data_IF_997487498118
#
_entry.id   IF_997487498118
#
_cell.length_a   1.000
_cell.length_b   1.000
_cell.length_c   1.000
_cell.angle_alpha   90.00
_cell.angle_beta   90.00
_cell.angle_gamma   90.00
#
_symmetry.space_group_name_H-M   'P 1'
#
loop_
_entity.id
_entity.type
_entity.pdbx_description
1 polymer ?
#
# COMPACT_ATOMS: atom_id res chain seq x y z
N UNK A 1 -13.77 36.62 33.43
CA UNK A 1 -13.23 34.95 33.36
C UNK A 1 -12.23 34.66 33.72
N UNK A 2 -11.94 34.33 34.85
CA UNK A 2 -11.10 33.96 35.73
C UNK A 2 -10.03 32.46 36.07
N UNK A 3 -8.86 32.90 36.06
CA UNK A 3 -8.10 31.74 35.77
C UNK A 3 -8.46 30.89 36.80
N UNK A 4 -8.98 30.71 37.93
CA UNK A 4 -9.58 29.30 39.19
C UNK A 4 -10.28 28.53 37.78
N UNK A 5 -11.39 29.52 37.24
CA UNK A 5 -12.60 28.57 36.41
C UNK A 5 -11.89 27.55 35.97
N UNK A 6 -11.01 27.91 35.28
CA UNK A 6 -10.58 27.43 33.92
C UNK A 6 -9.60 26.06 34.70
N UNK A 7 -8.45 26.19 35.47
CA UNK A 7 -7.93 25.67 36.58
C UNK A 7 -8.32 24.48 36.75
N UNK A 8 -10.11 24.87 37.78
CA UNK A 8 -10.83 23.81 38.30
C UNK A 8 -11.51 22.99 37.24
N UNK A 9 -11.98 23.64 36.06
CA UNK A 9 -12.49 22.70 34.56
C UNK A 9 -10.99 21.73 34.23
N UNK A 10 -9.96 22.10 34.41
CA UNK A 10 -8.66 21.94 33.91
C UNK A 10 -8.89 20.31 34.69
N UNK A 11 -8.92 20.29 36.15
CA UNK A 11 -9.12 19.24 37.19
C UNK A 11 -10.44 17.94 37.07
N UNK A 12 -10.98 18.53 36.37
CA UNK A 12 -12.31 17.64 35.98
C UNK A 12 -12.04 16.63 34.43
N UNK A 13 -11.13 17.26 33.73
CA UNK A 13 -10.71 16.45 32.33
C UNK A 13 -9.67 15.13 33.08
N UNK A 14 -10.45 13.99 32.35
CA UNK A 14 -9.23 12.67 32.90
C UNK A 14 -7.59 12.50 33.15
N UNK A 15 -6.89 12.24 34.08
CA UNK A 15 -6.05 11.83 34.41
C UNK A 15 -5.25 11.27 32.64
N UNK A 16 -5.85 9.93 32.19
CA UNK A 16 -5.55 9.35 31.01
C UNK A 16 -5.31 10.92 29.57
N UNK A 17 -6.42 11.60 29.59
CA UNK A 17 -6.27 12.40 28.86
C UNK A 17 -5.34 13.18 29.02
N UNK A 18 -4.89 13.97 30.12
CA UNK A 18 -4.08 14.92 30.46
C UNK A 18 -2.49 14.52 29.94
N UNK A 19 -2.55 13.43 30.31
CA UNK A 19 -1.13 12.67 30.56
C UNK A 19 -0.91 12.40 29.03
N UNK A 20 -1.57 11.84 28.58
CA UNK A 20 -1.20 11.39 26.60
C UNK A 20 -1.30 13.42 25.97
N UNK A 21 -2.52 14.41 26.55
CA UNK A 21 -2.03 15.39 25.53
C UNK A 21 -1.03 16.06 26.07
N UNK A 22 -0.29 15.92 27.13
CA UNK A 22 0.78 16.98 27.74
C UNK A 22 1.74 16.41 27.60
N UNK A 23 1.98 14.68 27.41
CA UNK A 23 3.21 13.94 26.86
C UNK A 23 3.89 14.15 25.37
N UNK A 24 2.91 15.08 24.52
CA UNK A 24 2.65 15.49 23.16
C UNK A 24 4.54 16.75 23.58
N UNK A 25 4.25 17.29 24.67
CA UNK A 25 4.93 17.93 25.20
C UNK A 25 6.57 17.77 25.71
N UNK A 26 6.60 16.67 25.95
CA UNK A 26 7.20 15.99 27.55
C UNK A 26 8.54 15.60 26.50
N UNK A 27 9.77 15.32 27.22
CA UNK A 27 10.96 14.73 26.75
C UNK A 27 11.04 12.98 26.69
N UNK A 28 11.22 12.51 25.86
CA UNK A 28 11.86 11.36 25.68
C UNK A 28 12.09 10.33 26.22
N UNK A 29 10.72 8.95 26.25
CA UNK A 29 12.02 7.97 27.76
C UNK A 29 13.28 7.66 27.51
N UNK A 30 13.70 7.27 29.09
CA UNK A 30 15.38 7.04 29.38
C UNK A 30 15.20 5.54 28.83
N UNK A 31 15.59 5.10 27.57
CA UNK A 31 16.16 3.74 27.39
C UNK A 31 16.94 3.36 28.43
N UNK A 32 16.88 2.37 29.51
CA UNK A 32 17.65 1.83 30.50
C UNK A 32 17.78 0.47 29.89
N UNK A 33 18.66 0.24 28.92
CA UNK A 33 18.84 -1.26 28.11
C UNK A 33 19.78 -2.04 29.26
N UNK A 34 19.39 -2.86 30.02
CA UNK A 34 20.51 -4.33 30.45
C UNK A 34 21.60 -4.52 30.09
N UNK A 35 23.17 -4.25 30.65
CA UNK A 35 24.12 -4.31 29.59
C UNK A 35 24.37 -5.65 29.50
N UNK A 36 24.35 -6.33 29.60
CA UNK A 36 24.28 -7.92 29.48
C UNK A 36 23.11 -8.82 28.59
N UNK A 37 22.07 -7.80 28.46
CA UNK A 37 21.45 -7.87 27.81
C UNK A 37 21.61 -7.42 26.47
N UNK A 38 22.22 -6.14 26.25
CA UNK A 38 22.74 -5.38 25.29
C UNK A 38 23.57 -6.26 24.54
N UNK A 39 24.60 -6.83 25.15
CA UNK A 39 25.80 -7.27 24.74
C UNK A 39 25.48 -8.82 23.73
N UNK A 40 24.28 -9.57 24.70
CA UNK A 40 23.66 -10.76 23.90
C UNK A 40 22.68 -10.49 22.44
N UNK A 41 22.51 -9.25 22.51
CA UNK A 41 21.36 -8.95 21.62
C UNK A 41 22.24 -8.16 20.53
N UNK A 42 22.99 -7.14 20.43
CA UNK A 42 23.90 -6.44 20.00
C UNK A 42 25.24 -7.58 19.40
N UNK A 43 25.58 -7.68 19.81
CA UNK A 43 27.40 -7.97 19.75
C UNK A 43 27.31 -9.53 19.29
N UNK A 44 26.60 -10.68 20.25
CA UNK A 44 26.89 -11.71 19.85
C UNK A 44 25.91 -12.16 19.02
N UNK A 45 24.37 -11.66 18.82
CA UNK A 45 23.69 -11.76 17.95
C UNK A 45 23.98 -11.10 16.68
N UNK A 46 24.61 -10.34 16.38
CA UNK A 46 24.99 -9.30 15.54
C UNK A 46 25.81 -10.29 14.49
N UNK A 47 26.91 -10.97 15.15
CA UNK A 47 27.93 -11.68 14.84
C UNK A 47 27.14 -12.98 13.97
N UNK A 48 26.36 -13.37 14.33
CA UNK A 48 25.26 -14.95 14.26
C UNK A 48 24.71 -14.39 12.49
N UNK A 49 24.26 -13.08 12.99
CA UNK A 49 23.76 -12.76 11.85
C UNK A 49 24.30 -12.89 10.48
N UNK A 50 25.46 -11.97 10.60
CA UNK A 50 26.39 -11.52 9.37
C UNK A 50 26.65 -13.13 9.36
N UNK A 51 27.55 -13.90 10.13
CA UNK A 51 27.40 -15.49 9.34
C UNK A 51 26.17 -16.13 8.70
N UNK A 52 25.08 -15.71 9.12
CA UNK A 52 23.62 -16.39 8.03
C UNK A 52 23.71 -15.88 7.01
N UNK A 53 23.89 -14.64 7.30
CA UNK A 53 23.79 -14.13 5.94
C UNK A 53 25.08 -13.94 4.80
N UNK A 54 26.02 -14.47 5.49
CA UNK A 54 27.48 -14.80 4.13
C UNK A 54 26.94 -16.51 3.81
N UNK A 55 26.27 -16.94 4.10
CA UNK A 55 25.79 -18.30 4.04
C UNK A 55 24.43 -18.03 3.07
N UNK A 56 23.75 -17.66 3.48
CA UNK A 56 22.57 -16.94 2.52
C UNK A 56 22.77 -16.82 1.45
N UNK A 57 23.95 -15.90 1.52
CA UNK A 57 24.19 -15.00 0.02
C UNK A 57 25.47 -15.83 -1.00
N UNK A 58 26.08 -16.95 -0.73
CA UNK A 58 26.45 -18.31 -0.89
C UNK A 58 25.68 -18.97 -2.04
N UNK A 59 25.09 -19.00 -0.60
CA UNK A 59 23.80 -20.19 -1.36
C UNK A 59 22.67 -19.90 -2.33
N UNK A 60 22.21 -18.33 -2.62
CA UNK A 60 22.08 -17.63 -3.30
C UNK A 60 22.48 -17.31 -4.71
N UNK A 61 23.94 -17.02 -5.05
CA UNK A 61 25.36 -17.00 -5.88
C UNK A 61 25.48 -18.70 -6.24
N UNK A 62 25.21 -19.68 -5.44
CA UNK A 62 25.33 -20.78 -6.27
C UNK A 62 23.94 -21.41 -7.30
N UNK A 63 23.10 -20.71 -7.07
CA UNK A 63 21.44 -20.94 -7.54
C UNK A 63 21.47 -20.29 -8.83
N UNK A 64 22.32 -18.77 -9.07
CA UNK A 64 22.60 -18.64 -10.39
C UNK A 64 22.93 -19.32 -11.76
N UNK A 65 24.13 -20.70 -10.92
CA UNK A 65 24.88 -21.42 -11.92
C UNK A 65 23.49 -22.53 -12.38
N UNK A 66 22.79 -22.79 -12.09
CA UNK A 66 21.41 -23.96 -11.92
C UNK A 66 20.50 -23.08 -13.22
N UNK A 67 20.40 -21.89 -12.62
CA UNK A 67 19.00 -21.20 -13.28
C UNK A 67 19.20 -20.15 -14.58
N UNK A 68 20.50 -20.27 -15.42
CA UNK A 68 21.03 -19.85 -16.45
C UNK A 68 20.29 -21.14 -17.69
N UNK A 69 19.32 -20.14 -18.19
CA UNK A 69 18.48 -20.61 -18.91
C UNK A 69 17.21 -21.13 -19.12
N UNK A 70 16.72 -21.02 -17.66
CA UNK A 70 15.55 -21.90 -17.05
C UNK A 70 14.56 -20.68 -16.62
N UNK A 71 15.13 -19.48 -16.62
CA UNK A 71 13.97 -17.90 -16.44
C UNK A 71 14.67 -17.33 -17.94
N UNK A 72 13.52 -17.40 -18.72
CA UNK A 72 13.87 -16.28 -19.90
C UNK A 72 13.50 -14.49 -19.15
N UNK A 73 14.80 -14.10 -19.76
CA UNK A 73 15.02 -13.14 -19.96
C UNK A 73 14.71 -11.87 -20.66
N UNK A 74 14.10 -10.89 -20.93
CA UNK A 74 13.79 -10.01 -21.93
C UNK A 74 14.31 -8.68 -21.84
N UNK A 75 14.87 -8.34 -22.80
CA UNK A 75 15.13 -6.82 -22.63
C UNK A 75 14.71 -5.34 -23.46
N UNK A 76 14.16 -4.45 -22.26
CA UNK A 76 13.90 -3.65 -22.85
C UNK A 76 14.93 -2.55 -23.33
N UNK A 77 14.35 -1.33 -24.59
CA UNK A 77 14.86 0.01 -24.79
C UNK A 77 14.07 1.16 -24.41
N UNK A 78 15.09 1.58 -24.07
CA UNK A 78 13.99 3.40 -23.63
C UNK A 78 13.69 3.88 -24.78
N UNK A 79 12.66 4.69 -24.74
CA UNK A 79 11.45 5.06 -25.86
C UNK A 79 10.52 6.27 -25.52
N UNK A 80 11.40 7.44 -25.31
CA UNK A 80 11.22 8.51 -25.27
C UNK A 80 9.51 8.94 -25.93
N UNK A 81 9.16 8.16 -27.01
CA UNK A 81 8.31 8.36 -27.85
C UNK A 81 6.67 7.68 -27.39
N UNK A 82 6.76 6.16 -26.64
CA UNK A 82 6.31 5.28 -25.69
C UNK A 82 5.70 6.58 -24.46
N UNK A 83 6.69 6.52 -24.23
CA UNK A 83 6.91 7.46 -22.19
C UNK A 83 6.21 8.42 -22.71
N UNK A 84 6.11 9.08 -23.51
CA UNK A 84 5.08 10.08 -24.03
C UNK A 84 4.06 10.21 -24.04
N UNK A 85 3.32 8.75 -24.43
CA UNK A 85 1.88 8.60 -24.25
C UNK A 85 1.29 8.91 -22.99
N UNK A 86 -0.08 9.44 -23.18
CA UNK A 86 -0.72 9.61 -21.89
C UNK A 86 -0.97 8.41 -21.06
N UNK A 87 -0.66 8.21 -20.03
CA UNK A 87 -0.50 6.91 -18.40
C UNK A 87 -1.48 7.82 -17.55
N UNK A 88 -2.02 7.04 -17.36
CA UNK A 88 -2.56 7.62 -15.32
C UNK A 88 -2.37 6.46 -14.74
N UNK A 89 -2.17 7.12 -13.72
CA UNK A 89 -1.70 6.42 -12.65
C UNK A 89 -2.68 6.68 -11.22
N UNK A 90 -2.54 5.59 -9.99
CA UNK A 90 -3.28 6.05 -8.83
C UNK A 90 -2.51 5.25 -7.83
N UNK A 91 -2.75 6.10 -6.72
CA UNK A 91 -2.68 5.13 -5.38
C UNK A 91 -2.88 6.03 -4.04
N UNK A 92 -3.39 4.91 -2.92
CA UNK A 92 -3.92 5.37 -2.04
C UNK A 92 -3.49 5.24 -0.28
N UNK A 93 -3.62 6.21 0.22
CA UNK A 93 -3.00 6.16 1.37
C UNK A 93 -3.99 6.15 2.62
N UNK A 94 -3.80 5.67 3.49
CA UNK A 94 -4.41 5.18 4.76
C UNK A 94 -3.99 5.18 6.36
N UNK A 95 -3.99 6.02 7.30
CA UNK A 95 -3.19 6.18 8.89
C UNK A 95 -4.31 6.79 9.61
N UNK A 96 -5.51 5.73 10.16
CA UNK A 96 -6.38 5.76 10.71
C UNK A 96 -5.90 5.96 12.36
N UNK A 97 -6.62 6.33 13.27
CA UNK A 97 -5.78 6.03 14.80
C UNK A 97 -7.37 5.60 15.53
N UNK A 98 -6.46 5.05 16.42
CA UNK A 98 -6.70 4.00 17.34
C UNK A 98 -7.09 4.78 18.99
N UNK A 99 -8.45 5.06 18.95
CA UNK A 99 -9.41 5.48 20.17
C UNK A 99 -9.71 4.35 21.65
N UNK A 100 -9.17 4.29 22.42
CA UNK A 100 -9.73 3.52 23.69
C UNK A 100 -11.41 2.71 23.45
N UNK A 101 -11.90 3.78 23.05
CA UNK A 101 -13.55 3.60 22.22
C UNK A 101 -13.88 3.06 21.29
N UNK A 102 -12.99 3.57 20.16
CA UNK A 102 -13.13 2.93 18.57
C UNK A 102 -12.01 3.51 17.67
N UNK A 103 -11.90 2.70 16.62
CA UNK A 103 -11.03 3.33 15.89
C UNK A 103 -11.69 4.37 14.85
N UNK A 104 -11.02 5.24 14.23
CA UNK A 104 -11.15 6.43 13.54
C UNK A 104 -10.75 6.48 12.27
N UNK A 105 -11.28 6.10 11.23
CA UNK A 105 -10.68 5.51 9.77
C UNK A 105 -10.19 6.89 9.14
N UNK A 106 -9.14 6.93 8.24
CA UNK A 106 -8.58 8.05 7.57
C UNK A 106 -7.63 7.42 6.21
N UNK A 107 -8.47 7.62 4.99
CA UNK A 107 -8.19 6.65 4.30
C UNK A 107 -8.32 8.01 2.76
N UNK A 108 -7.55 7.95 1.31
CA UNK A 108 -7.61 8.82 0.59
C UNK A 108 -6.66 8.05 -0.70
N UNK A 109 -7.40 8.34 -2.05
CA UNK A 109 -6.56 8.01 -3.27
C UNK A 109 -6.52 9.30 -4.37
N UNK A 110 -5.76 9.21 -5.22
CA UNK A 110 -5.58 10.47 -5.96
C UNK A 110 -5.33 9.47 -7.47
N UNK A 111 -5.74 10.06 -8.14
CA UNK A 111 -5.24 9.44 -9.44
C UNK A 111 -4.29 10.90 -9.78
N UNK A 112 -3.51 10.80 -11.24
CA UNK A 112 -2.72 11.77 -11.76
C UNK A 112 -3.12 11.26 -13.80
N UNK A 113 -2.99 12.16 -14.38
CA UNK A 113 -2.66 12.13 -15.58
C UNK A 113 -0.72 12.66 -16.32
N UNK A 114 -0.39 11.96 -17.13
CA UNK A 114 1.03 11.93 -17.18
C UNK A 114 1.62 11.61 -18.47
N UNK A 115 2.28 12.84 -18.89
CA UNK A 115 2.80 12.41 -20.35
C UNK A 115 4.39 12.74 -20.25
N UNK A 116 5.11 11.29 -20.33
CA UNK A 116 6.83 11.59 -19.78
C UNK A 116 6.36 12.04 -18.44
N UNK A 117 7.51 13.12 -18.37
CA UNK A 117 8.11 13.55 -17.43
C UNK A 117 6.84 14.95 -16.42
N UNK A 118 5.59 15.08 -17.13
CA UNK A 118 4.67 15.89 -17.03
C UNK A 118 3.53 15.78 -16.81
N UNK A 119 2.88 16.17 -15.13
CA UNK A 119 1.24 15.47 -15.34
C UNK A 119 0.38 16.74 -15.68
N UNK A 120 -0.29 16.39 -16.54
CA UNK A 120 -0.96 17.17 -17.57
C UNK A 120 -2.40 17.88 -17.21
N UNK A 121 -2.81 17.34 -15.62
CA UNK A 121 -4.33 18.29 -15.66
C UNK A 121 -4.26 18.04 -14.01
N UNK A 122 -5.07 18.55 -13.44
CA UNK A 122 -4.96 18.46 -11.78
C UNK A 122 -5.76 16.86 -11.40
N UNK A 123 -4.77 16.73 -10.29
CA UNK A 123 -5.68 15.03 -10.16
C UNK A 123 -6.84 14.87 -9.49
N UNK A 124 -7.63 13.99 -9.65
CA UNK A 124 -8.45 13.58 -8.93
C UNK A 124 -8.46 13.03 -7.51
N UNK A 125 -9.23 13.07 -6.69
CA UNK A 125 -8.98 13.14 -5.37
C UNK A 125 -10.32 12.49 -4.29
N UNK A 126 -10.25 11.29 -4.05
CA UNK A 126 -11.09 11.11 -2.88
C UNK A 126 -11.11 11.02 -1.84
N UNK A 127 -11.88 11.51 -0.60
CA UNK A 127 -11.27 10.85 0.75
C UNK A 127 -12.79 9.89 1.02
N UNK A 128 -11.98 9.32 2.20
CA UNK A 128 -12.73 7.93 3.02
C UNK A 128 -13.86 8.92 3.49
N UNK A 129 -15.27 8.10 4.08
CA UNK A 129 -16.19 8.85 5.03
C UNK A 129 -15.44 8.85 6.63
N UNK A 130 -16.24 10.11 6.81
CA UNK A 130 -15.55 9.79 8.32
C UNK A 130 -16.54 9.31 9.45
N UNK A 131 -16.57 7.75 9.47
CA UNK A 131 -16.77 6.97 10.57
C UNK A 131 -16.40 7.09 11.72
N UNK A 132 -16.85 6.48 12.38
CA UNK A 132 -16.18 5.45 13.86
C UNK A 132 -17.03 4.19 13.70
N UNK A 133 -15.40 3.30 14.27
CA UNK A 133 -15.27 1.76 14.03
C UNK A 133 -15.58 1.69 15.65
N UNK A 134 -16.24 1.40 16.88
CA UNK A 134 -16.56 0.53 17.79
C UNK A 134 -16.07 -0.87 18.20
N UNK A 135 -16.30 -1.69 17.40
CA UNK A 135 -16.32 -3.12 17.49
C UNK A 135 -15.18 -3.63 16.40
N UNK A 136 -14.70 -2.74 15.09
CA UNK A 136 -14.00 -3.78 14.60
C UNK A 136 -12.79 -3.99 14.52
N UNK A 137 -12.66 -5.43 15.08
CA UNK A 137 -10.97 -5.76 15.57
C UNK A 137 -10.21 -5.93 14.16
N UNK A 138 -10.20 -5.50 13.05
CA UNK A 138 -9.62 -5.59 11.64
C UNK A 138 -9.38 -4.25 11.31
N UNK A 139 -9.34 -3.29 12.30
CA UNK A 139 -9.78 -1.97 11.32
C UNK A 139 -8.71 -1.40 10.62
N UNK A 140 -7.38 -1.47 10.59
CA UNK A 140 -6.69 -1.17 9.70
C UNK A 140 -7.03 -2.40 8.20
N UNK A 141 -7.40 -3.59 8.46
CA UNK A 141 -7.23 -4.14 7.18
C UNK A 141 -8.80 -3.65 6.60
N UNK A 142 -9.88 -3.23 7.08
CA UNK A 142 -10.37 -2.56 6.26
C UNK A 142 -10.49 -1.46 6.28
N UNK A 143 -9.46 -0.77 6.63
CA UNK A 143 -9.52 1.07 6.33
C UNK A 143 -8.59 0.47 4.39
N UNK A 144 -7.64 -0.38 4.95
CA UNK A 144 -6.68 -0.70 3.72
C UNK A 144 -7.62 -1.11 2.43
N UNK A 145 -9.01 -2.00 2.56
CA UNK A 145 -9.25 -2.81 2.01
C UNK A 145 -10.56 -1.02 1.45
N UNK A 146 -11.06 -0.67 2.47
CA UNK A 146 -11.70 0.77 1.94
C UNK A 146 -10.72 2.12 1.25
N UNK A 147 -9.75 2.50 1.27
CA UNK A 147 -9.07 2.73 0.60
C UNK A 147 -8.66 2.30 -0.71
N UNK A 148 -8.08 1.08 -0.98
CA UNK A 148 -8.21 0.38 -2.37
C UNK A 148 -9.55 0.04 -3.03
N UNK A 149 -10.90 0.40 -2.27
CA UNK A 149 -12.21 0.70 -3.23
C UNK A 149 -12.27 2.08 -4.09
N UNK A 150 -11.53 2.79 -3.25
CA UNK A 150 -11.52 4.04 -2.98
C UNK A 150 -10.86 4.92 -4.83
N UNK A 151 -9.21 3.68 -4.74
CA UNK A 151 -8.58 4.09 -5.72
C UNK A 151 -9.04 3.17 -7.15
N UNK A 152 -9.90 2.41 -7.10
CA UNK A 152 -10.52 1.63 -8.00
C UNK A 152 -11.22 2.69 -8.25
N UNK A 153 -12.59 3.25 -7.94
CA UNK A 153 -13.16 4.23 -8.30
C UNK A 153 -12.63 5.66 -8.52
N UNK A 154 -11.42 6.15 -8.47
CA UNK A 154 -10.93 7.37 -8.84
C UNK A 154 -10.24 6.98 -10.54
N UNK A 155 -9.59 5.81 -9.98
CA UNK A 155 -9.01 5.24 -11.76
C UNK A 155 -10.04 5.19 -12.38
N UNK A 156 -11.43 4.33 -12.24
CA UNK A 156 -12.36 4.58 -13.19
C UNK A 156 -12.52 5.99 -13.77
N UNK A 157 -12.97 6.88 -13.20
CA UNK A 157 -13.30 8.10 -13.23
C UNK A 157 -11.85 8.89 -14.20
N UNK A 158 -10.92 8.61 -13.54
CA UNK A 158 -9.67 9.43 -14.63
C UNK A 158 -9.45 8.84 -15.61
N UNK A 159 -9.67 7.52 -16.12
CA UNK A 159 -10.20 6.57 -17.58
C UNK A 159 -10.90 7.45 -18.46
N UNK A 160 -12.54 8.16 -17.35
CA UNK A 160 -13.43 8.52 -18.36
C UNK A 160 -13.07 10.18 -18.84
N UNK A 161 -12.45 11.07 -18.20
CA UNK A 161 -12.12 12.33 -18.11
C UNK A 161 -10.39 12.02 -18.92
N UNK A 162 -9.69 11.86 -18.70
CA UNK A 162 -8.42 11.58 -19.36
C UNK A 162 -8.20 10.81 -20.67
N UNK A 163 -8.62 9.50 -20.53
CA UNK A 163 -8.83 8.61 -22.06
C UNK A 163 -7.05 8.10 -21.89
N UNK A 164 -6.21 7.35 -21.15
CA UNK A 164 -5.37 6.93 -21.04
C UNK A 164 -4.69 6.13 -22.54
N UNK A 165 -3.92 6.15 -22.79
CA UNK A 165 -3.52 4.91 -23.74
C UNK A 165 -2.65 3.72 -22.25
N UNK A 166 -2.68 3.76 -21.11
CA UNK A 166 -2.05 2.95 -19.80
C UNK A 166 -2.62 3.61 -18.88
N UNK A 167 -2.47 2.63 -18.03
CA UNK A 167 -3.20 3.00 -16.26
C UNK A 167 -2.10 1.99 -15.51
N UNK A 168 -1.65 2.65 -15.00
CA UNK A 168 -1.13 2.03 -13.79
C UNK A 168 -1.62 2.08 -11.83
N UNK A 169 -1.61 1.23 -11.79
CA UNK A 169 -2.07 1.18 -10.29
C UNK A 169 -0.54 0.88 -9.46
N UNK A 170 -0.77 1.54 -8.65
CA UNK A 170 0.78 1.47 -7.45
C UNK A 170 -0.38 0.31 -6.60
N UNK A 171 0.51 -0.84 -6.41
CA UNK A 171 -0.59 -1.95 -5.80
C UNK A 171 -0.21 -3.02 -6.70
N UNK A 172 -1.27 -4.17 -6.13
CA UNK A 172 -1.46 -5.46 -6.84
C UNK A 172 -2.75 -5.18 -7.57
N UNK A 173 -2.98 -5.49 -8.92
CA UNK A 173 -4.22 -6.02 -9.38
C UNK A 173 -5.32 -6.20 -8.53
N UNK A 174 -4.94 -7.14 -7.53
CA UNK A 174 -5.73 -7.97 -6.66
C UNK A 174 -5.72 -7.69 -5.03
N UNK A 175 -7.30 -7.60 -4.87
CA UNK A 175 -6.92 -7.38 -3.05
C UNK A 175 -6.09 -8.09 -2.59
N UNK A 176 -5.01 -8.25 -1.36
CA UNK A 176 -4.36 -8.69 -1.02
C UNK A 176 -4.87 -9.86 -0.19
N UNK A 177 -4.44 -10.94 -0.50
CA UNK A 177 -5.17 -12.16 0.38
C UNK A 177 -5.25 -12.20 1.95
N UNK A 178 -4.80 -11.14 2.71
CA UNK A 178 -4.92 -11.77 4.23
C UNK A 178 -6.47 -10.90 4.17
N UNK A 179 -6.49 -9.83 3.46
CA UNK A 179 -7.76 -9.27 3.70
C UNK A 179 -8.96 -10.10 3.21
N UNK A 180 -8.95 -11.22 2.97
CA UNK A 180 -9.88 -12.30 2.74
C UNK A 180 -11.04 -12.57 4.54
N UNK A 181 -12.22 -12.19 4.21
CA UNK A 181 -13.07 -12.16 5.44
C UNK A 181 -13.15 -13.77 6.00
N UNK A 182 -13.37 -15.08 5.51
CA UNK A 182 -13.17 -16.24 5.85
C UNK A 182 -11.75 -16.71 6.46
N UNK A 183 -10.51 -15.71 6.20
CA UNK A 183 -9.29 -16.58 7.29
C UNK A 183 -9.19 -15.91 8.66
N UNK A 184 -9.33 -15.20 8.78
CA UNK A 184 -9.70 -14.44 10.72
C UNK A 184 -11.08 -14.09 11.03
N UNK A 185 -12.05 -14.56 10.65
CA UNK A 185 -13.26 -13.95 11.13
C UNK A 185 -13.05 -12.52 10.87
N UNK A 186 -14.87 -11.84 10.76
CA UNK A 186 -15.04 -10.55 10.10
C UNK A 186 -16.22 -10.01 10.84
N UNK A 187 -16.19 -8.91 10.88
CA UNK A 187 -17.55 -8.20 10.90
C UNK A 187 -18.86 -7.99 9.64
N UNK A 188 -20.12 -8.23 9.83
CA UNK A 188 -20.79 -7.82 8.16
C UNK A 188 -20.26 -6.69 7.39
N UNK A 189 -20.16 -5.62 8.39
CA UNK A 189 -19.64 -4.39 7.87
C UNK A 189 -18.66 -4.73 6.94
N UNK A 190 -17.50 -5.63 7.16
CA UNK A 190 -15.80 -6.01 6.63
C UNK A 190 -16.47 -6.81 5.85
N UNK A 191 -17.34 -7.59 5.86
CA UNK A 191 -17.57 -8.51 4.70
C UNK A 191 -18.45 -7.54 3.25
N UNK A 192 -19.44 -6.77 3.80
CA UNK A 192 -19.54 -5.93 2.48
C UNK A 192 -18.75 -5.25 1.82
N UNK A 193 -18.21 -4.43 2.80
CA UNK A 193 -17.02 -3.43 2.54
C UNK A 193 -16.10 -4.31 1.46
N UNK A 194 -15.26 -5.27 1.91
CA UNK A 194 -14.54 -6.28 0.90
C UNK A 194 -15.38 -6.73 -0.46
N UNK A 195 -16.69 -6.84 -0.38
CA UNK A 195 -17.41 -7.47 -1.57
C UNK A 195 -17.69 -6.42 -2.33
N UNK A 196 -17.84 -4.87 -1.99
CA UNK A 196 -18.32 -3.86 -2.52
C UNK A 196 -16.30 -3.60 -3.17
N UNK A 197 -15.49 -3.81 -2.26
CA UNK A 197 -14.26 -3.23 -2.96
C UNK A 197 -14.01 -4.32 -4.20
N UNK A 198 -14.24 -5.33 -3.99
CA UNK A 198 -13.95 -6.65 -5.44
C UNK A 198 -14.65 -6.54 -6.56
N UNK A 199 -15.92 -5.85 -6.37
CA UNK A 199 -16.98 -5.17 -7.08
C UNK A 199 -16.54 -4.08 -7.65
N UNK A 200 -15.92 -3.21 -6.93
CA UNK A 200 -15.33 -1.76 -7.90
C UNK A 200 -13.76 -2.47 -8.46
N UNK A 201 -13.36 -2.92 -7.85
CA UNK A 201 -11.78 -3.60 -8.61
C UNK A 201 -12.09 -4.51 -9.97
N UNK A 202 -13.32 -5.36 -9.88
CA UNK A 202 -13.96 -5.74 -11.62
C UNK A 202 -14.12 -4.81 -12.34
N UNK A 203 -15.14 -3.89 -12.38
CA UNK A 203 -15.69 -2.99 -12.94
C UNK A 203 -14.13 -2.21 -13.40
N UNK A 204 -13.25 -1.85 -12.72
CA UNK A 204 -12.31 -1.20 -13.28
C UNK A 204 -11.43 -2.05 -13.85
N UNK A 205 -11.41 -3.47 -13.91
CA UNK A 205 -10.85 -4.65 -15.10
C UNK A 205 -11.28 -4.54 -16.30
N UNK A 206 -12.82 -4.99 -15.89
CA UNK A 206 -13.64 -4.98 -16.88
C UNK A 206 -13.76 -3.40 -17.71
N UNK A 207 -13.53 -2.56 -17.33
CA UNK A 207 -13.93 -1.00 -18.21
C UNK A 207 -12.15 -0.93 -18.87
N UNK A 208 -11.10 -1.28 -18.61
CA UNK A 208 -10.26 -1.26 -18.79
C UNK A 208 -10.24 -2.30 -20.33
N UNK A 209 -10.72 -3.49 -20.01
CA UNK A 209 -10.89 -4.85 -21.31
C UNK A 209 -11.88 -4.63 -22.41
N UNK A 210 -12.97 -3.68 -21.99
CA UNK A 210 -13.72 -2.89 -23.20
C UNK A 210 -13.16 -1.98 -23.92
N UNK A 211 -13.02 -0.50 -23.13
CA UNK A 211 -11.83 0.35 -24.27
C UNK A 211 -10.08 -0.18 -24.75
N UNK A 212 -10.42 -1.59 -24.22
CA UNK A 212 -8.74 -2.06 -24.80
C UNK A 212 -8.12 -1.27 -24.28
N UNK A 213 -7.63 -0.52 -23.33
CA UNK A 213 -6.73 -0.11 -22.28
C UNK A 213 -5.63 -0.56 -21.52
N UNK A 214 -4.55 -1.20 -21.63
CA UNK A 214 -3.60 -1.96 -20.83
C UNK A 214 -3.49 -1.52 -19.39
N UNK A 215 -4.02 -1.88 -18.51
CA UNK A 215 -3.60 -1.89 -17.16
C UNK A 215 -2.47 -2.77 -16.73
N UNK A 216 -2.01 -1.96 -15.59
CA UNK A 216 -0.53 -3.24 -14.97
C UNK A 216 -0.70 -2.32 -13.64
N UNK A 217 -0.38 -3.30 -12.24
CA UNK A 217 -0.41 -3.30 -11.33
C UNK A 217 1.60 -3.46 -10.94
N UNK A 218 1.98 -2.06 -10.32
CA UNK A 218 3.14 -1.85 -9.97
C UNK A 218 3.21 -1.98 -8.54
N UNK A 219 4.30 -3.35 -8.32
CA UNK A 219 4.32 -3.52 -6.86
C UNK A 219 5.29 -3.21 -6.56
N UNK A 220 6.11 -2.36 -5.44
CA UNK A 220 7.36 -1.95 -5.08
C UNK A 220 8.05 -3.17 -4.03
N UNK A 221 7.12 -3.64 -3.08
CA UNK A 221 7.40 -4.53 -1.90
C UNK A 221 6.69 -5.82 -1.76
N UNK A 222 7.53 -6.86 -3.00
CA UNK A 222 6.92 -8.15 -2.86
C UNK A 222 7.76 -8.96 -1.92
N UNK A 223 7.22 -9.98 -1.33
CA UNK A 223 7.86 -10.97 -0.51
C UNK A 223 7.28 -12.41 -1.25
N UNK A 224 6.87 -12.51 -2.28
CA UNK A 224 6.38 -13.49 -2.89
C UNK A 224 8.02 -14.48 -3.31
N UNK A 225 7.70 -15.33 -3.43
CA UNK A 225 8.59 -16.59 -3.63
C UNK A 225 8.16 -17.84 -5.26
N UNK A 226 7.39 -17.31 -5.52
CA UNK A 226 6.93 -17.98 -6.68
C UNK A 226 7.68 -18.57 -7.75
N UNK A 227 8.27 -18.06 -8.13
CA UNK A 227 9.78 -18.36 -9.06
C UNK A 227 10.77 -19.00 -7.91
N UNK A 228 11.36 -19.07 -6.89
CA UNK A 228 11.78 -19.55 -6.14
C UNK A 228 11.42 -20.95 -5.80
N UNK A 229 10.44 -21.29 -5.17
CA UNK A 229 9.24 -22.36 -4.84
C UNK A 229 9.52 -23.58 -6.15
N UNK A 230 9.34 -22.86 -7.09
CA UNK A 230 9.57 -23.85 -8.52
C UNK A 230 10.90 -24.31 -8.34
N UNK A 231 12.16 -23.40 -8.27
CA UNK A 231 13.43 -24.11 -8.44
C UNK A 231 13.69 -24.76 -7.31
N UNK A 232 13.24 -24.78 -6.24
CA UNK A 232 13.26 -25.60 -5.12
C UNK A 232 14.14 -25.03 -3.77
N UNK A 233 13.69 -23.76 -4.03
CA UNK A 233 14.03 -22.70 -2.72
C UNK A 233 13.12 -22.17 -2.03
N UNK A 234 11.49 -22.77 -1.45
CA UNK A 234 10.78 -22.01 -1.94
C UNK A 234 10.81 -20.74 0.20
N UNK A 235 12.13 -20.56 0.57
CA UNK A 235 12.66 -19.91 1.65
C UNK A 235 13.13 -18.45 1.31
N UNK A 236 13.42 -18.27 -0.22
CA UNK A 236 14.07 -16.98 -1.02
C UNK A 236 12.87 -16.43 -0.98
N UNK A 237 12.97 -15.26 -1.31
CA UNK A 237 12.05 -14.12 -2.21
C UNK A 237 12.57 -13.62 -3.09
N UNK A 238 11.66 -14.18 -4.43
CA UNK A 238 11.94 -13.87 -5.88
C UNK A 238 13.08 -12.90 -6.01
N UNK A 239 12.75 -11.56 -5.47
CA UNK A 239 13.33 -10.46 -5.79
C UNK A 239 15.03 -10.05 -5.59
N UNK A 240 14.83 -11.49 -3.78
CA UNK A 240 16.57 -11.78 -3.62
C UNK A 240 17.65 -12.56 -4.49
N UNK A 241 16.80 -13.72 -5.51
CA UNK A 241 17.48 -13.83 -6.25
C UNK A 241 17.65 -13.35 -7.72
N UNK A 242 16.24 -12.34 -7.93
CA UNK A 242 16.24 -12.11 -9.26
C UNK A 242 17.12 -10.62 -9.39
N UNK A 243 17.41 -9.83 -8.06
CA UNK A 243 18.33 -8.67 -8.17
C UNK A 243 19.93 -9.24 -8.56
N UNK A 244 20.46 -10.73 -8.42
CA UNK A 244 21.39 -10.88 -9.33
C UNK A 244 21.14 -11.79 -10.40
N UNK A 245 19.90 -11.67 -10.69
CA UNK A 245 19.62 -12.49 -12.72
C UNK A 245 19.81 -11.44 -13.94
N UNK A 246 18.80 -10.23 -13.14
CA UNK A 246 18.57 -9.48 -13.93
C UNK A 246 19.62 -7.87 -13.68
N UNK A 247 19.58 -7.23 -15.44
CA UNK A 247 20.32 -6.05 -15.23
C UNK A 247 19.14 -5.03 -15.64
N UNK A 248 20.03 -3.70 -15.56
CA UNK A 248 19.19 -3.21 -15.42
C UNK A 248 18.04 -2.87 -17.03
N UNK A 249 17.06 -2.19 -17.14
CA UNK A 249 16.19 -2.50 -18.47
C UNK A 249 15.93 -4.19 -18.65
N UNK A 250 15.94 -4.83 -17.90
CA UNK A 250 15.66 -6.32 -18.22
C UNK A 250 14.28 -6.88 -17.08
N UNK A 251 13.49 -7.38 -17.82
CA UNK A 251 12.20 -8.24 -16.85
C UNK A 251 12.17 -9.57 -17.53
N UNK A 252 11.55 -10.56 -16.47
CA UNK A 252 11.09 -12.23 -16.78
C UNK A 252 10.09 -11.91 -17.49
N UNK A 253 9.83 -13.00 -18.21
CA UNK A 253 8.89 -13.86 -18.82
C UNK A 253 7.67 -13.62 -18.22
N UNK A 254 6.35 -13.06 -18.45
CA UNK A 254 5.00 -13.45 -17.90
C UNK A 254 4.69 -14.92 -17.43
N UNK A 255 4.68 -14.68 -16.09
CA UNK A 255 4.23 -16.33 -15.28
C UNK A 255 2.85 -15.74 -15.18
N UNK A 256 1.85 -17.07 -15.05
CA UNK A 256 0.55 -16.92 -14.63
C UNK A 256 0.71 -16.48 -13.24
N UNK A 257 -0.11 -15.92 -12.23
CA UNK A 257 -0.09 -16.40 -10.23
C UNK A 257 -1.24 -17.61 -10.78
N UNK A 258 -0.99 -18.46 -9.34
CA UNK A 258 -1.38 -19.51 -9.15
C UNK A 258 -3.22 -19.88 -9.62
N UNK A 259 -4.10 -20.42 -9.99
CA UNK A 259 -5.52 -20.12 -10.71
C UNK A 259 -5.86 -20.54 -9.23
N UNK A 260 -5.22 -21.87 -8.29
CA UNK A 260 -5.67 -21.37 -6.82
C UNK A 260 -5.64 -20.37 -5.50
N UNK A 261 -5.97 -19.47 -5.96
CA UNK A 261 -5.95 -17.89 -5.60
C UNK A 261 -7.71 -17.66 -4.75
N UNK A 262 -7.97 -17.54 -3.63
CA UNK A 262 -9.06 -17.68 -3.31
C UNK A 262 -9.85 -16.11 -3.04
N UNK A 263 -8.94 -15.15 -3.30
CA UNK A 263 -8.84 -13.83 -4.05
C UNK A 263 -9.45 -14.18 -4.98
N UNK A 264 -9.04 -14.76 -6.17
CA UNK A 264 -9.87 -14.90 -7.68
C UNK A 264 -11.33 -15.44 -7.59
N UNK A 265 -11.17 -16.58 -7.10
CA UNK A 265 -12.51 -17.14 -7.16
C UNK A 265 -13.61 -16.22 -6.19
N UNK A 266 -13.36 -15.09 -5.57
CA UNK A 266 -14.46 -13.90 -5.46
C UNK A 266 -14.33 -12.96 -6.52
N UNK A 267 -13.27 -12.82 -7.19
CA UNK A 267 -13.26 -12.17 -8.53
C UNK A 267 -14.41 -12.87 -9.41
N UNK A 268 -14.03 -13.60 -9.93
CA UNK A 268 -14.63 -14.87 -10.56
C UNK A 268 -16.32 -14.68 -10.60
N UNK A 269 -16.63 -15.04 -9.18
CA UNK A 269 -18.21 -14.85 -8.42
C UNK A 269 -18.71 -13.67 -8.97
N UNK A 270 -18.32 -12.88 -8.43
CA UNK A 270 -18.55 -10.86 -8.96
C UNK A 270 -18.76 -10.82 -10.40
N UNK A 271 -17.67 -11.29 -11.26
CA UNK A 271 -17.79 -11.15 -12.83
C UNK A 271 -19.25 -11.73 -13.42
N UNK A 272 -19.58 -13.11 -13.09
CA UNK A 272 -20.33 -14.50 -13.07
C UNK A 272 -21.76 -13.47 -12.41
N UNK A 273 -21.91 -12.87 -11.14
CA UNK A 273 -23.36 -12.26 -11.31
C UNK A 273 -23.39 -10.77 -11.95
N UNK A 274 -22.47 -10.78 -12.17
CA UNK A 274 -22.89 -9.08 -13.51
C UNK A 274 -22.69 -9.80 -14.88
N UNK A 275 -23.25 -11.11 -14.72
CA UNK A 275 -23.53 -11.48 -16.87
C UNK A 275 -21.82 -11.50 -17.35
N UNK A 276 -21.00 -11.23 -16.81
CA UNK A 276 -19.99 -11.24 -17.68
C UNK A 276 -19.32 -12.49 -18.78
N UNK A 277 -19.09 -12.81 -19.38
CA UNK A 277 -18.88 -14.37 -20.56
C UNK A 277 -17.76 -14.56 -19.67
N UNK A 278 -17.38 -16.37 -19.81
CA UNK A 278 -16.09 -17.02 -19.01
C UNK A 278 -15.09 -16.46 -19.66
N UNK A 279 -15.44 -16.36 -21.21
CA UNK A 279 -13.77 -16.41 -22.06
C UNK A 279 -13.48 -14.67 -21.56
N UNK A 280 -14.29 -13.48 -21.07
CA UNK A 280 -14.03 -12.54 -21.00
C UNK A 280 -12.95 -12.21 -19.36
N UNK A 281 -13.38 -13.49 -18.30
CA UNK A 281 -13.48 -13.63 -17.75
C UNK A 281 -12.06 -14.34 -16.81
N UNK A 282 -11.82 -14.99 -18.04
CA UNK A 282 -10.50 -15.50 -17.89
C UNK A 282 -9.42 -14.80 -18.75
N UNK A 283 -9.96 -13.45 -19.35
CA UNK A 283 -8.86 -12.55 -19.77
C UNK A 283 -8.18 -11.61 -18.74
N UNK A 284 -9.20 -10.90 -18.06
CA UNK A 284 -9.45 -10.18 -17.36
C UNK A 284 -8.94 -10.30 -15.83
N UNK A 285 -9.36 -12.11 -15.38
CA UNK A 285 -8.42 -12.71 -14.38
C UNK A 285 -7.85 -13.31 -14.33
N UNK A 286 -7.20 -13.92 -15.64
CA UNK A 286 -5.93 -14.30 -16.07
C UNK A 286 -4.97 -13.64 -15.89
N UNK A 287 -4.26 -13.17 -14.54
CA UNK A 287 -3.75 -12.08 -13.96
C UNK A 287 -2.20 -13.32 -14.18
N UNK A 288 -1.06 -12.31 -15.08
CA UNK A 288 0.14 -12.73 -15.14
C UNK A 288 0.98 -12.19 -14.40
N UNK A 289 2.16 -12.44 -13.55
CA UNK A 289 3.42 -11.50 -13.40
C UNK A 289 4.79 -11.91 -13.66
N UNK A 290 5.25 -10.37 -13.69
CA UNK A 290 6.92 -10.22 -14.27
C UNK A 290 7.45 -9.44 -13.42
N UNK A 291 9.31 -10.08 -12.75
CA UNK A 291 9.86 -8.90 -12.30
C UNK A 291 10.38 -7.98 -13.37
N UNK A 292 10.67 -6.18 -13.57
CA UNK A 292 11.03 -6.06 -13.96
C UNK A 292 12.15 -5.01 -13.18
N UNK A 293 13.75 -4.87 -13.77
CA UNK A 293 14.80 -4.22 -13.19
C UNK A 293 14.96 -2.64 -13.66
N UNK A 294 14.33 -1.51 -13.55
CA UNK A 294 14.10 -0.37 -13.62
C UNK A 294 15.20 1.01 -13.10
N UNK A 295 15.72 0.37 -11.86
CA UNK A 295 16.85 1.11 -11.47
C UNK A 295 18.02 0.84 -10.65
N UNK A 296 18.47 0.89 -10.03
CA UNK A 296 19.92 0.75 -8.92
C UNK A 296 18.89 -0.26 -7.73
N UNK A 297 17.71 -0.44 -7.39
CA UNK A 297 17.40 -1.22 -6.11
C UNK A 297 17.34 -2.64 -6.93
N UNK A 298 16.54 -3.22 -5.82
CA UNK A 298 15.86 -4.47 -6.23
C UNK A 298 14.38 -4.72 -7.45
N UNK A 299 14.53 -5.70 -8.27
CA UNK A 299 13.68 -5.84 -9.31
C UNK A 299 11.79 -5.60 -8.44
N UNK A 300 11.15 -4.67 -9.31
CA UNK A 300 9.90 -4.85 -9.15
C UNK A 300 9.39 -6.04 -10.05
N UNK A 301 7.67 -5.86 -9.15
CA UNK A 301 6.63 -6.66 -9.61
C UNK A 301 5.66 -5.93 -10.33
N UNK A 302 5.53 -6.34 -11.49
CA UNK A 302 4.48 -6.22 -12.49
C UNK A 302 3.27 -7.00 -12.64
N UNK A 303 2.23 -6.69 -12.65
CA UNK A 303 0.82 -7.63 -12.73
C UNK A 303 0.27 -7.14 -13.61
N UNK A 304 -0.20 -8.21 -14.47
CA UNK A 304 -0.93 -7.88 -15.31
C UNK A 304 -1.84 -8.53 -16.31
N UNK A 305 -3.21 -8.48 -16.91
CA UNK A 305 -4.19 -9.10 -17.14
C UNK A 305 -3.91 -9.98 -18.50
N UNK A 306 -4.81 -11.44 -19.12
CA UNK A 306 -4.13 -12.07 -19.73
C UNK A 306 -4.43 -11.08 -20.87
N UNK A 307 -5.47 -10.49 -21.50
CA UNK A 307 -5.49 -9.55 -22.81
C UNK A 307 -4.49 -8.27 -22.64
N UNK A 308 -4.01 -8.24 -21.82
CA UNK A 308 -2.46 -7.49 -22.18
C UNK A 308 -1.19 -7.84 -21.93
N UNK A 309 -0.98 -9.17 -22.46
CA UNK A 309 0.25 -9.58 -22.09
C UNK A 309 0.87 -9.12 -23.52
N UNK A 310 0.15 -8.50 -24.70
CA UNK A 310 0.99 -8.62 -25.28
C UNK A 310 1.24 -7.06 -25.74
N UNK A 311 0.79 -5.87 -25.00
CA UNK A 311 1.41 -4.95 -24.44
C UNK A 311 2.33 -4.84 -23.30
N UNK A 312 2.45 -5.95 -22.82
CA UNK A 312 3.58 -6.16 -21.60
C UNK A 312 5.16 -5.06 -22.01
N UNK A 313 5.40 -5.12 -23.45
CA UNK A 313 6.87 -4.97 -23.86
C UNK A 313 6.44 -3.42 -23.83
N UNK A 314 5.19 -2.61 -24.15
CA UNK A 314 5.22 -1.05 -24.42
C UNK A 314 5.01 -0.67 -22.90
N UNK A 315 4.41 -1.62 -21.86
CA UNK A 315 4.10 -1.16 -20.67
C UNK A 315 5.20 -1.04 -19.51
N UNK A 316 6.71 -2.44 -20.20
CA UNK A 316 7.76 -2.30 -19.54
C UNK A 316 8.53 -0.88 -19.82
N UNK A 317 8.07 -0.60 -21.23
CA UNK A 317 8.93 0.67 -21.85
C UNK A 317 8.77 1.81 -21.52
N UNK A 318 7.03 2.35 -21.36
CA UNK A 318 7.02 3.32 -20.50
C UNK A 318 7.55 3.60 -19.23
N UNK A 319 7.33 2.33 -17.98
CA UNK A 319 7.97 2.39 -16.99
C UNK A 319 9.57 2.49 -16.52
N UNK A 320 10.21 1.58 -17.82
CA UNK A 320 11.53 1.90 -17.82
C UNK A 320 12.21 3.02 -18.02
N UNK A 321 11.91 3.39 -19.17
CA UNK A 321 11.95 5.37 -19.44
C UNK A 321 11.89 6.49 -18.53
N UNK A 322 10.65 5.84 -17.57
CA UNK A 322 9.70 7.19 -17.15
C UNK A 322 10.83 6.67 -15.17
N UNK A 323 11.21 5.82 -15.27
CA UNK A 323 11.95 5.37 -13.78
C UNK A 323 12.83 6.29 -13.65
N UNK A 324 12.78 7.17 -12.53
CA UNK A 324 13.97 7.49 -11.72
C UNK A 324 15.60 6.57 -11.33
N UNK A 325 16.24 6.76 -12.06
CA UNK A 325 17.81 5.79 -11.66
C UNK A 325 18.16 5.37 -10.40
N UNK A 326 17.80 6.64 -9.32
CA UNK A 326 18.25 6.23 -8.06
C UNK A 326 17.32 4.85 -7.48
N UNK A 327 15.96 5.36 -7.69
CA UNK A 327 14.78 4.50 -7.01
C UNK A 327 14.25 3.37 -8.04
N UNK A 328 14.30 3.73 -9.07
CA UNK A 328 13.76 2.65 -9.87
C UNK A 328 12.15 2.61 -10.12
N UNK A 329 11.71 3.84 -9.69
CA UNK A 329 10.15 3.88 -9.36
C UNK A 329 9.73 5.12 -11.03
N UNK A 330 8.22 4.40 -11.47
CA UNK A 330 8.04 5.29 -12.33
C UNK A 330 7.94 6.60 -11.99
N UNK A 331 8.00 7.84 -12.45
CA UNK A 331 7.39 9.01 -12.19
C UNK A 331 6.16 8.91 -11.91
N UNK A 332 5.25 8.98 -12.69
CA UNK A 332 4.05 8.84 -12.23
C UNK A 332 3.29 8.00 -11.01
N UNK A 333 4.00 6.85 -10.60
CA UNK A 333 4.13 6.27 -9.63
C UNK A 333 4.45 7.28 -8.18
N UNK A 334 6.00 7.62 -8.30
CA UNK A 334 6.59 8.07 -7.36
C UNK A 334 5.63 9.87 -6.95
N UNK A 335 4.64 10.32 -7.90
CA UNK A 335 4.51 11.48 -7.95
C UNK A 335 2.78 11.29 -7.16
N UNK A 336 2.47 9.93 -7.21
CA UNK A 336 0.68 9.84 -7.18
C UNK A 336 1.31 9.22 -5.53
N UNK A 337 2.04 8.66 -5.53
CA UNK A 337 2.73 7.99 -3.97
C UNK A 337 2.83 9.00 -3.41
N UNK A 338 3.31 10.53 -3.72
CA UNK A 338 3.67 11.32 -2.70
C UNK A 338 2.54 12.43 -2.24
N UNK A 339 1.44 12.50 -3.22
CA UNK A 339 0.13 12.98 -3.26
C UNK A 339 -0.91 12.54 -2.21
N UNK A 340 -0.63 11.00 -2.14
CA UNK A 340 -1.40 10.33 -1.65
C UNK A 340 -1.14 9.70 0.14
N UNK A 341 0.10 10.12 0.31
CA UNK A 341 0.69 10.13 1.29
C UNK A 341 0.08 10.46 2.66
N UNK A 342 -0.77 10.05 3.49
CA UNK A 342 -1.19 10.23 4.89
C UNK A 342 0.01 9.96 6.38
N UNK A 343 0.79 11.01 6.12
CA UNK A 343 1.67 10.73 6.56
C UNK A 343 0.90 10.47 9.11
N UNK A 344 1.92 10.62 9.85
CA UNK A 344 1.28 10.22 10.82
C UNK A 344 1.60 11.80 11.45
N UNK A 345 2.10 12.94 10.81
CA UNK A 345 1.62 14.02 10.77
C UNK A 345 0.19 14.43 10.57
N UNK A 346 -0.38 14.49 9.52
CA UNK A 346 -1.64 14.67 8.78
C UNK A 346 -2.33 13.97 10.00
N UNK A 347 -2.26 12.14 10.58
CA UNK A 347 -3.82 11.95 11.47
C UNK A 347 -3.49 12.65 12.50
N UNK A 348 -2.59 12.88 13.39
CA UNK A 348 -2.24 13.60 14.49
C UNK A 348 -2.60 15.35 14.34
N UNK A 349 -3.11 15.45 13.28
CA UNK A 349 -3.60 17.16 12.74
C UNK A 349 -5.26 16.95 13.20
N UNK A 350 -5.56 15.90 12.44
CA UNK A 350 -6.81 15.51 12.33
C UNK A 350 -7.07 15.01 13.55
N UNK A 351 -6.78 14.51 14.37
CA UNK A 351 -6.76 13.96 15.89
C UNK A 351 -7.18 15.02 17.03
N UNK A 352 -5.69 15.95 16.68
CA UNK A 352 -6.06 17.55 17.48
C UNK A 352 -6.71 17.95 17.40
N UNK A 353 -7.79 18.26 15.84
CA UNK A 353 -8.78 18.90 15.45
C UNK A 353 -9.89 18.56 16.22
N UNK A 354 -10.19 17.05 15.81
CA UNK A 354 -10.79 15.86 16.99
C UNK A 354 -11.08 16.44 18.07
N UNK A 355 -9.99 16.57 18.91
CA UNK A 355 -10.14 17.23 20.44
C UNK A 355 -10.56 18.27 20.50
N UNK A 356 -9.88 19.52 19.93
CA UNK A 356 -10.26 21.21 20.00
C UNK A 356 -11.86 20.99 19.91
N UNK A 357 -12.66 20.24 18.47
CA UNK A 357 -14.31 20.19 18.18
C UNK A 357 -14.77 19.64 19.88
N UNK A 358 -14.52 18.75 20.10
CA UNK A 358 -15.07 17.95 21.59
C UNK A 358 -14.65 18.81 22.71
N UNK A 359 -13.69 19.46 22.94
CA UNK A 359 -13.49 20.72 24.16
C UNK A 359 -14.44 21.45 23.90
N UNK A 360 -14.95 22.24 22.44
CA UNK A 360 -15.79 23.46 22.55
C UNK A 360 -17.26 22.44 22.71
N UNK A 361 -17.14 21.69 22.49
CA UNK A 361 -18.87 21.20 23.30
C UNK A 361 -18.81 20.59 24.78
N UNK A 362 -17.44 20.46 25.19
CA UNK A 362 -17.87 20.32 26.56
C UNK A 362 -17.62 21.92 27.02
N UNK A 363 -17.41 22.96 26.60
CA UNK A 363 -17.00 24.71 26.89
C UNK A 363 -18.83 24.65 26.91
N UNK A 364 -19.43 24.51 25.60
CA UNK A 364 -21.16 24.70 25.87
C UNK A 364 -22.00 23.89 26.50
N UNK A 365 -21.63 23.19 27.22
CA UNK A 365 -21.90 22.15 28.49
C UNK A 365 -22.49 20.84 27.32
N UNK A 366 -22.39 20.80 26.40
CA UNK A 366 -23.08 19.97 25.16
C UNK A 366 -22.66 17.84 25.62
N UNK A 367 -21.05 18.20 26.16
CA UNK A 367 -20.73 17.22 26.91
C UNK A 367 -20.13 17.21 28.04
N UNK A 368 -20.22 16.42 28.96
CA UNK A 368 -19.37 16.45 30.05
C UNK A 368 -18.20 16.52 30.00
N UNK A 369 -16.72 16.89 30.69
CA UNK A 369 -15.78 16.74 30.75
C UNK A 369 -14.86 15.47 30.79
N UNK A 370 -15.71 14.12 31.14
CA UNK A 370 -15.46 12.87 31.73
C UNK A 370 -15.70 12.21 30.05
N UNK A 371 -16.30 12.87 29.27
CA UNK A 371 -16.75 12.26 28.33
C UNK A 371 -15.61 11.98 26.98
N UNK A 372 -14.19 13.13 27.65
CA UNK A 372 -13.12 13.08 26.67
C UNK A 372 -12.53 12.03 27.14
N UNK A 373 -13.28 11.00 27.45
CA UNK A 373 -12.24 9.74 27.68
C UNK A 373 -11.84 8.82 26.57
N UNK A 374 -13.63 8.84 25.69
CA UNK A 374 -13.42 8.90 24.35
C UNK A 374 -12.73 8.85 23.26
N UNK A 375 -11.41 10.25 23.62
CA UNK A 375 -10.72 9.96 22.88
C UNK A 375 -8.98 9.64 23.18
N UNK A 376 -8.83 9.19 24.71
CA UNK A 376 -7.91 8.55 24.56
C UNK A 376 -7.20 7.40 23.91
N UNK A 377 -6.23 8.00 23.91
CA UNK A 377 -5.49 7.06 22.63
C UNK A 377 -5.47 5.34 23.32
N UNK A 378 -5.29 4.28 22.50
CA UNK A 378 -5.29 2.62 22.90
C UNK A 378 -3.15 2.78 23.53
N UNK A 379 -3.09 1.98 24.36
CA UNK A 379 -2.41 1.50 24.80
C UNK A 379 -1.07 1.00 23.75
N UNK A 380 0.02 2.16 23.29
CA UNK A 380 0.87 1.60 22.58
C UNK A 380 0.64 3.03 21.09
N UNK A 381 -0.40 3.43 21.45
CA UNK A 381 -0.82 4.94 20.39
C UNK A 381 0.05 6.03 20.94
N UNK A 382 1.30 6.30 20.05
CA UNK A 382 2.27 7.26 20.49
C UNK A 382 2.04 8.81 19.76
N UNK A 383 2.38 9.76 19.94
CA UNK A 383 1.85 10.81 19.23
C UNK A 383 3.13 11.55 18.50
N UNK A 384 2.89 11.70 17.27
CA UNK A 384 4.43 11.75 16.49
C UNK A 384 4.03 13.07 15.62
N UNK A 385 4.39 14.34 16.35
CA UNK A 385 3.76 15.41 15.91
C UNK A 385 5.23 16.23 14.39
N UNK A 386 6.45 15.09 14.64
CA UNK A 386 7.63 15.85 13.45
C UNK A 386 7.61 14.38 12.93
N UNK A 387 7.38 14.09 11.85
CA UNK A 387 8.30 13.25 11.30
C UNK A 387 9.68 13.39 10.93
N UNK A 388 10.52 12.94 11.90
CA UNK A 388 11.59 13.56 11.93
C UNK A 388 12.52 12.58 13.34
N UNK A 389 12.89 11.11 12.53
CA UNK A 389 13.85 10.64 12.59
C UNK A 389 14.15 9.28 12.01
N UNK A 390 13.37 8.87 10.62
CA UNK A 390 13.91 7.81 10.12
C UNK A 390 14.46 8.22 8.41
N UNK A 391 15.29 8.62 9.39
CA UNK A 391 16.37 9.48 7.76
C UNK A 391 17.50 8.87 8.50
N UNK A 392 18.79 7.95 8.05
CA UNK A 392 20.33 7.52 8.54
C UNK A 392 20.23 6.40 9.58
N UNK A 393 20.47 4.98 8.88
CA UNK A 393 20.88 4.23 8.85
C UNK A 393 21.46 3.49 7.83
#
# INVERSE_FOLDING_TARGET
MGEEDFRERFRRIPPAFREQYISVLGEAEEETLHPDLYSRLVDDGTDMIVRKLREYNEGRRGLLKSLRGRIEVRRLVQDEDIASLRVVASDAGNNGADFRSAFIPLYASAAISAEGWKIIDDPIFRVGDPEIWPDEFRSHDRESLLASKIQFEVTAEAIEIWKPKYVLLDGSLLVNFWLLPSLFGSTREYEEDFNSTVTRSVELLLKCYEEDIPIAGFVKRTRMNDICAEVGVPKMRDTALLDLLLNLGEYTAPRPISARNPVIDRYRRVCQNMGVPEGQIDDILGIHFSYIKTGLTTPFRLEIPRYCLNSLDEVGTLIFTTSEEESGIPFVINEVDNITRITATTSNIRTLMIYSKMLDLVKRGEMAPEDMNLLALQYGESWVLRDGERLKA
#
